data_IF_284466051321
#
_entry.id   IF_284466051321
#
_cell.length_a   1.000
_cell.length_b   1.000
_cell.length_c   1.000
_cell.angle_alpha   90.00
_cell.angle_beta   90.00
_cell.angle_gamma   90.00
#
_symmetry.space_group_name_H-M   'P 1'
#
loop_
_entity.id
_entity.type
_entity.pdbx_description
1 polymer ?
#
# COMPACT_ATOMS: atom_id res chain seq x y z
N UNK A 1 -0.75 1.67 13.34
CA UNK A 1 -2.26 1.17 12.58
C UNK A 1 -1.71 -0.16 11.56
N UNK A 2 0.02 -0.33 11.14
CA UNK A 2 0.09 -1.10 10.04
C UNK A 2 0.61 -2.67 10.78
N UNK A 3 0.86 -2.73 12.69
CA UNK A 3 0.30 -4.00 13.39
C UNK A 3 -0.69 -4.32 13.60
N UNK A 4 -1.85 -3.48 12.94
CA UNK A 4 -3.10 -3.91 13.52
C UNK A 4 -3.43 -4.24 14.67
N UNK A 5 -2.64 -3.87 15.76
CA UNK A 5 -2.67 -4.13 17.29
C UNK A 5 -2.15 -3.11 18.12
N UNK A 6 -3.37 -2.50 18.40
CA UNK A 6 -3.22 -1.02 19.34
C UNK A 6 -2.53 -1.15 20.57
N UNK A 7 -1.45 -0.05 21.23
CA UNK A 7 -1.23 -0.64 22.44
C UNK A 7 0.81 -1.60 22.18
N UNK A 8 0.53 -2.19 20.80
CA UNK A 8 1.67 -2.83 20.54
C UNK A 8 2.50 -2.30 19.96
N UNK A 9 3.83 -1.23 20.48
CA UNK A 9 5.23 -0.87 19.90
C UNK A 9 5.94 -1.88 19.86
N UNK A 10 6.26 -2.22 18.61
CA UNK A 10 7.28 -2.95 18.02
C UNK A 10 7.18 -4.85 18.24
N UNK A 11 8.07 -5.24 17.66
CA UNK A 11 8.12 -7.00 17.85
C UNK A 11 6.93 -7.53 17.30
N UNK A 12 6.04 -7.12 17.05
CA UNK A 12 4.97 -8.01 16.39
C UNK A 12 4.87 -8.28 14.65
N UNK A 13 4.35 -9.16 14.06
CA UNK A 13 3.83 -9.08 12.29
C UNK A 13 2.92 -8.29 12.08
N UNK A 14 2.85 -7.26 10.80
CA UNK A 14 2.10 -6.68 10.20
C UNK A 14 0.81 -7.54 10.28
N UNK A 15 -0.16 -6.47 9.65
CA UNK A 15 -1.36 -6.98 9.53
C UNK A 15 -1.94 -7.87 8.13
N UNK A 16 -0.88 -7.18 7.40
CA UNK A 16 -0.91 -7.74 5.70
C UNK A 16 0.03 -9.03 5.68
N UNK A 17 0.71 -9.16 6.42
CA UNK A 17 1.13 -10.45 6.52
C UNK A 17 0.55 -11.57 7.33
N UNK A 18 0.20 -11.17 8.28
CA UNK A 18 -1.01 -12.07 9.00
C UNK A 18 -1.87 -12.28 7.88
N UNK A 19 -2.38 -11.65 7.29
CA UNK A 19 -3.62 -11.97 6.10
C UNK A 19 -2.92 -13.20 5.03
N UNK A 20 -2.06 -12.80 4.41
CA UNK A 20 -1.06 -13.73 3.80
C UNK A 20 -0.67 -15.16 4.38
N UNK A 21 -0.57 -15.09 5.49
CA UNK A 21 -0.21 -16.24 6.14
C UNK A 21 -1.60 -16.91 6.09
N UNK A 22 -2.47 -16.41 6.72
CA UNK A 22 -3.94 -16.21 6.86
C UNK A 22 -4.52 -17.47 5.41
N UNK A 23 -4.10 -17.00 4.25
CA UNK A 23 -4.92 -17.34 3.07
C UNK A 23 -3.63 -18.37 2.66
N UNK A 24 -2.55 -18.65 3.13
CA UNK A 24 -1.79 -19.66 2.85
C UNK A 24 -1.94 -20.81 2.83
N UNK A 25 -1.77 -21.75 1.41
CA UNK A 25 -2.33 -23.23 1.19
C UNK A 25 -3.88 -23.28 0.95
N UNK A 26 -4.69 -21.99 0.94
CA UNK A 26 -6.10 -21.70 0.71
C UNK A 26 -6.43 -22.10 -1.06
N UNK A 27 -6.88 -23.78 -0.94
CA UNK A 27 -7.56 -23.94 -2.28
C UNK A 27 -7.75 -22.76 -3.04
N UNK A 28 -7.08 -22.22 -4.68
CA UNK A 28 -7.69 -21.67 -5.42
C UNK A 28 -6.58 -20.75 -5.73
N UNK A 29 -5.70 -20.14 -5.02
CA UNK A 29 -4.85 -19.60 -4.90
C UNK A 29 -3.68 -20.09 -5.72
N UNK A 30 -2.79 -19.17 -6.65
CA UNK A 30 -2.02 -19.86 -7.39
C UNK A 30 -0.57 -20.37 -6.15
N UNK A 31 -0.02 -21.32 -6.56
CA UNK A 31 0.75 -22.09 -5.97
C UNK A 31 1.82 -22.49 -7.17
N UNK A 32 3.32 -22.20 -6.16
CA UNK A 32 3.54 -21.84 -5.46
C UNK A 32 3.61 -19.63 -5.59
N UNK A 33 3.30 -19.35 -4.33
CA UNK A 33 3.40 -17.76 -4.99
C UNK A 33 5.02 -17.16 -4.57
N UNK A 34 5.45 -17.06 -5.53
CA UNK A 34 6.85 -16.37 -5.73
C UNK A 34 6.75 -14.88 -5.11
N UNK A 35 5.98 -14.19 -4.97
CA UNK A 35 6.08 -12.72 -4.90
C UNK A 35 4.65 -12.15 -4.08
N UNK A 36 4.13 -12.99 -3.36
CA UNK A 36 3.09 -12.31 -3.08
C UNK A 36 2.16 -11.05 -2.53
N UNK A 37 3.60 -10.33 -2.06
CA UNK A 37 3.90 -8.90 -1.18
C UNK A 37 4.87 -8.36 -1.79
N UNK A 38 4.49 -6.85 -2.42
CA UNK A 38 5.39 -5.68 -2.58
C UNK A 38 6.11 -4.78 -1.81
N UNK A 39 6.41 -4.60 -1.00
CA UNK A 39 6.82 -3.61 -0.41
C UNK A 39 7.99 -2.56 -1.24
N UNK A 40 7.07 -0.38 -1.22
CA UNK A 40 7.78 0.32 -2.25
C UNK A 40 7.90 1.28 -1.14
N UNK A 41 9.65 1.23 -0.53
CA UNK A 41 10.29 2.78 0.90
C UNK A 41 11.28 2.02 0.40
N UNK A 42 12.13 2.60 1.21
CA UNK A 42 13.32 2.77 2.02
C UNK A 42 13.84 1.88 2.96
N UNK A 43 12.30 1.41 3.49
CA UNK A 43 12.25 0.33 4.13
C UNK A 43 11.52 -0.93 3.94
N UNK A 44 11.13 -2.02 4.80
CA UNK A 44 9.93 -2.98 4.21
C UNK A 44 9.19 -2.02 5.15
N UNK A 45 7.56 -1.99 4.26
CA UNK A 45 6.77 -1.46 5.41
C UNK A 45 6.47 -2.56 6.63
N UNK A 46 5.61 -2.15 7.70
CA UNK A 46 5.53 -2.45 9.12
C UNK A 46 4.11 -3.70 8.97
N UNK A 47 3.42 -3.39 8.06
CA UNK A 47 2.16 -4.35 7.60
C UNK A 47 2.94 -5.79 7.10
N UNK A 48 3.99 -5.04 6.09
CA UNK A 48 4.42 -6.69 5.87
C UNK A 48 5.32 -7.45 6.73
N UNK A 49 5.97 -6.72 7.73
CA UNK A 49 6.87 -7.10 7.80
C UNK A 49 6.75 -8.67 9.23
N UNK A 50 7.34 -9.94 8.84
CA UNK A 50 6.56 -10.98 9.47
C UNK A 50 5.82 -11.90 8.69
N UNK A 51 6.61 -11.57 7.30
CA UNK A 51 6.16 -12.42 6.12
C UNK A 51 7.46 -12.68 5.20
N UNK A 52 7.97 -13.78 5.36
CA UNK A 52 9.25 -13.89 4.53
C UNK A 52 9.04 -14.44 3.20
N UNK A 53 8.21 -14.18 2.39
CA UNK A 53 7.68 -14.01 0.81
C UNK A 53 7.39 -12.59 0.60
N UNK A 54 7.73 -11.56 1.27
CA UNK A 54 7.38 -9.95 0.98
C UNK A 54 8.71 -9.04 0.37
N UNK A 55 8.60 -8.83 -0.80
CA UNK A 55 9.56 -8.19 -1.28
C UNK A 55 9.43 -6.61 -0.96
N UNK A 56 11.04 -5.97 -0.49
CA UNK A 56 10.88 -4.69 -0.25
C UNK A 56 12.00 -4.01 -1.31
N UNK A 57 11.75 -3.00 -1.88
CA UNK A 57 12.69 -2.11 -2.81
C UNK A 57 12.43 -0.80 -2.85
N UNK A 58 13.53 0.19 -2.86
CA UNK A 58 13.82 1.38 -2.97
C UNK A 58 13.48 1.72 -4.37
N UNK A 59 13.82 1.25 -5.48
CA UNK A 59 13.77 1.61 -6.53
C UNK A 59 13.77 -0.10 -7.62
N UNK A 60 12.42 -0.37 -8.01
CA UNK A 60 12.47 -1.60 -8.64
C UNK A 60 13.38 -1.85 -9.76
N UNK A 61 13.75 -0.45 -10.49
CA UNK A 61 14.82 -0.54 -11.64
C UNK A 61 16.16 -0.83 -10.70
N UNK A 62 16.65 -1.02 -9.80
CA UNK A 62 17.46 -1.07 -8.86
C UNK A 62 17.91 -2.28 -8.33
N UNK A 63 16.65 -3.68 -8.36
CA UNK A 63 16.43 -4.55 -7.56
C UNK A 63 16.41 -5.48 -8.77
N UNK A 64 17.93 -5.37 -8.76
CA UNK A 64 19.13 -6.80 -9.83
C UNK A 64 20.00 -7.28 -9.20
N UNK A 65 20.80 -7.71 -9.01
CA UNK A 65 21.80 -8.36 -8.76
C UNK A 65 22.54 -7.97 -9.79
N UNK A 66 23.41 -6.90 -9.65
CA UNK A 66 24.95 -6.01 -10.09
C UNK A 66 26.01 -6.87 -10.01
N UNK A 67 25.93 -8.06 -10.97
CA UNK A 67 27.47 -8.67 -11.42
C UNK A 67 27.89 -8.57 -12.71
N UNK A 68 29.05 -7.92 -12.49
CA UNK A 68 29.67 -7.51 -13.72
C UNK A 68 29.13 -7.19 -15.18
N UNK A 69 29.39 -5.95 -15.76
CA UNK A 69 28.58 -5.40 -16.61
C UNK A 69 29.46 -6.10 -18.27
N UNK A 70 29.30 -7.27 -18.27
CA UNK A 70 29.68 -8.52 -18.91
C UNK A 70 28.78 -8.48 -20.04
N UNK A 71 28.41 -7.95 -21.04
CA UNK A 71 26.91 -7.79 -22.09
C UNK A 71 26.61 -9.76 -22.19
N UNK A 72 27.66 -10.66 -22.34
CA UNK A 72 27.51 -11.98 -22.61
C UNK A 72 27.36 -12.79 -21.33
N UNK A 73 27.24 -12.23 -20.11
CA UNK A 73 27.32 -12.73 -18.87
C UNK A 73 26.26 -12.09 -18.14
N UNK A 74 25.24 -11.99 -18.42
CA UNK A 74 24.05 -11.58 -17.81
C UNK A 74 23.20 -12.39 -16.92
N UNK A 75 23.36 -13.60 -17.03
CA UNK A 75 23.02 -14.84 -16.17
C UNK A 75 24.03 -15.06 -15.33
N UNK A 76 25.14 -14.74 -15.14
CA UNK A 76 26.45 -14.81 -14.14
C UNK A 76 26.25 -15.44 -12.88
N UNK A 77 25.79 -14.34 -12.48
CA UNK A 77 25.76 -14.08 -10.89
C UNK A 77 24.39 -14.52 -10.18
N UNK A 78 23.36 -14.44 -11.51
CA UNK A 78 22.29 -14.60 -10.83
C UNK A 78 21.89 -16.54 -10.27
N UNK A 79 22.59 -16.88 -11.68
CA UNK A 79 22.66 -18.67 -11.42
C UNK A 79 23.65 -19.12 -10.69
N UNK A 80 24.42 -18.14 -9.95
CA UNK A 80 25.75 -18.99 -8.79
C UNK A 80 25.04 -18.72 -7.43
N UNK A 81 24.26 -18.10 -7.59
CA UNK A 81 23.61 -17.81 -6.36
C UNK A 81 22.54 -18.57 -5.71
N UNK A 82 21.71 -19.39 -6.75
CA UNK A 82 20.89 -20.39 -6.28
C UNK A 82 21.57 -21.92 -5.74
N UNK A 83 23.26 -21.81 -6.49
CA UNK A 83 23.65 -22.67 -5.60
C UNK A 83 23.83 -22.72 -3.88
N UNK A 84 24.20 -21.82 -3.95
CA UNK A 84 24.48 -21.07 -2.42
C UNK A 84 23.00 -21.29 -1.20
N UNK A 85 21.81 -21.60 -1.73
CA UNK A 85 20.98 -21.89 -1.08
C UNK A 85 20.21 -23.16 -0.92
N UNK A 86 20.59 -23.87 -1.10
CA UNK A 86 20.52 -25.47 -1.27
C UNK A 86 19.93 -26.35 -0.57
N UNK A 87 20.18 -25.42 1.01
CA UNK A 87 19.66 -26.10 2.44
C UNK A 87 18.24 -25.75 2.51
N UNK A 88 17.55 -26.09 3.52
CA UNK A 88 16.24 -26.06 4.57
C UNK A 88 16.47 -24.73 5.67
N UNK A 89 17.07 -24.49 5.64
CA UNK A 89 17.44 -23.22 7.18
C UNK A 89 16.21 -21.94 6.40
N UNK A 90 15.71 -21.33 7.53
CA UNK A 90 15.08 -20.41 6.90
C UNK A 90 15.65 -19.31 6.03
N UNK A 91 17.11 -19.07 6.14
CA UNK A 91 17.89 -18.35 5.82
C UNK A 91 18.18 -18.81 4.17
N UNK A 92 18.28 -19.94 4.52
CA UNK A 92 18.64 -20.57 2.40
C UNK A 92 17.08 -20.40 1.79
N UNK A 93 15.81 -20.87 2.85
CA UNK A 93 14.44 -20.29 1.93
C UNK A 93 13.74 -19.14 1.04
N UNK A 94 14.67 -17.67 2.29
CA UNK A 94 14.68 -16.25 1.89
C UNK A 94 15.45 -16.02 0.86
N UNK A 95 16.67 -17.11 0.98
CA UNK A 95 17.13 -16.46 -0.38
C UNK A 95 17.11 -17.06 -1.67
N UNK A 96 16.28 -18.32 -1.62
CA UNK A 96 15.45 -18.95 -3.11
C UNK A 96 14.32 -17.71 -3.13
N UNK A 97 13.73 -17.79 -1.88
CA UNK A 97 12.27 -16.82 -2.82
C UNK A 97 12.55 -15.45 -3.35
N UNK A 98 14.01 -14.59 -2.99
CA UNK A 98 14.62 -13.41 -3.04
C UNK A 98 14.83 -13.55 -4.74
N UNK A 99 15.56 -14.75 -4.74
CA UNK A 99 16.63 -15.67 -5.95
C UNK A 99 14.94 -15.73 -7.37
N UNK A 100 13.36 -15.92 -6.57
CA UNK A 100 12.66 -16.24 -7.27
C UNK A 100 12.08 -14.69 -8.05
N UNK A 101 12.16 -14.03 -6.46
CA UNK A 101 10.98 -12.28 -7.15
C UNK A 101 12.19 -11.69 -8.06
N UNK A 102 13.91 -11.63 -8.04
CA UNK A 102 14.26 -11.02 -9.06
C UNK A 102 14.05 -11.47 -10.39
N UNK A 103 13.82 -12.96 -10.46
CA UNK A 103 13.73 -13.38 -12.03
C UNK A 103 12.52 -12.68 -12.75
N UNK A 104 11.59 -12.79 -11.38
CA UNK A 104 10.62 -12.30 -12.19
C UNK A 104 10.51 -10.62 -12.39
N UNK A 105 10.79 -10.13 -11.49
CA UNK A 105 11.62 -8.40 -11.72
C UNK A 105 12.30 -8.65 -13.30
N UNK A 106 13.29 -9.27 -13.75
CA UNK A 106 14.00 -8.88 -14.01
C UNK A 106 12.83 -8.92 -15.63
N UNK A 107 12.10 -9.70 -15.90
CA UNK A 107 11.40 -9.53 -17.10
C UNK A 107 10.64 -8.51 -17.33
N UNK A 108 10.75 -7.34 -16.16
CA UNK A 108 10.44 -5.67 -16.70
C UNK A 108 11.30 -4.99 -16.94
N UNK A 109 10.90 -3.88 -17.48
CA UNK A 109 11.83 -2.34 -17.78
C UNK A 109 11.24 -1.55 -17.05
N UNK A 110 11.86 -1.27 -15.71
CA UNK A 110 11.37 -0.32 -14.87
C UNK A 110 11.99 1.03 -15.27
N UNK A 111 12.75 1.08 -16.44
CA UNK A 111 13.36 2.55 -16.79
C UNK A 111 11.86 3.44 -17.28
N UNK A 112 12.32 5.00 -16.71
CA UNK A 112 11.10 5.87 -17.29
C UNK A 112 10.70 5.95 -19.09
N UNK A 113 11.43 4.77 -20.13
CA UNK A 113 10.85 4.81 -21.47
C UNK A 113 9.99 3.27 -21.25
N UNK A 114 10.80 1.98 -20.34
CA UNK A 114 9.75 0.73 -20.04
C UNK A 114 8.88 0.58 -20.33
N UNK A 115 7.85 1.40 -19.92
CA UNK A 115 6.53 1.15 -19.75
C UNK A 115 5.85 2.71 -20.01
N UNK A 116 4.44 2.38 -20.93
CA UNK A 116 3.61 2.80 -21.32
C UNK A 116 2.48 2.78 -20.70
N UNK A 117 2.04 4.30 -19.59
CA UNK A 117 0.77 4.23 -19.12
C UNK A 117 -0.81 4.18 -19.56
N UNK A 118 -1.46 3.31 -19.59
CA UNK A 118 -2.86 3.35 -20.83
C UNK A 118 -3.86 4.43 -20.28
N UNK A 119 -4.82 4.90 -21.19
CA UNK A 119 -5.62 5.85 -20.69
C UNK A 119 -5.60 7.36 -20.57
N UNK A 120 -4.07 7.57 -21.05
CA UNK A 120 -3.16 8.98 -20.65
C UNK A 120 -2.90 9.47 -19.74
N UNK A 121 -2.36 8.22 -18.91
CA UNK A 121 -2.23 8.54 -17.41
C UNK A 121 -1.11 9.08 -17.21
N UNK A 122 -0.82 10.23 -16.55
CA UNK A 122 0.45 11.01 -16.33
C UNK A 122 0.86 10.76 -14.60
N UNK A 123 1.77 9.91 -14.24
CA UNK A 123 2.47 9.85 -13.08
C UNK A 123 2.81 10.64 -12.65
N UNK A 124 2.86 11.39 -11.08
CA UNK A 124 3.39 12.45 -10.81
C UNK A 124 5.11 11.98 -10.84
N UNK A 125 5.53 13.37 -10.78
CA UNK A 125 7.51 12.94 -10.91
C UNK A 125 7.75 12.65 -9.10
N UNK A 126 8.69 11.88 -9.27
CA UNK A 126 9.47 11.71 -7.93
C UNK A 126 8.99 10.09 -7.68
N UNK A 127 9.52 9.97 -5.92
CA UNK A 127 9.36 8.21 -5.78
C UNK A 127 8.38 7.90 -5.84
N UNK A 128 7.45 8.05 -5.35
CA UNK A 128 5.65 8.17 -5.64
C UNK A 128 5.16 7.74 -6.60
N UNK A 129 5.09 8.55 -7.32
CA UNK A 129 4.57 8.39 -8.68
C UNK A 129 5.58 7.23 -9.77
N UNK A 130 6.78 7.28 -9.51
CA UNK A 130 7.73 5.94 -9.79
C UNK A 130 7.07 4.50 -9.35
N UNK A 131 6.51 4.52 -8.11
CA UNK A 131 6.39 3.55 -7.02
C UNK A 131 4.75 3.08 -7.35
N UNK A 132 4.52 3.42 -7.87
CA UNK A 132 2.61 3.48 -8.79
C UNK A 132 2.77 2.89 -10.10
N UNK A 133 3.53 3.78 -10.74
CA UNK A 133 3.85 3.73 -12.61
C UNK A 133 4.34 2.12 -12.57
N UNK A 134 5.37 1.70 -11.31
CA UNK A 134 5.80 0.02 -11.26
C UNK A 134 5.06 -0.75 -11.01
N UNK A 135 4.19 -0.70 -9.98
CA UNK A 135 3.28 -1.34 -9.83
C UNK A 135 1.98 -1.47 -10.52
N UNK A 136 1.82 -0.31 -11.16
CA UNK A 136 1.20 -0.87 -12.33
C UNK A 136 1.19 -1.71 -13.56
N UNK A 137 2.85 -1.32 -13.84
CA UNK A 137 3.43 -2.30 -15.04
C UNK A 137 3.31 -3.78 -14.41
N UNK A 138 3.28 -3.92 -13.28
CA UNK A 138 3.99 -5.40 -12.75
C UNK A 138 2.45 -6.05 -12.75
N UNK A 139 1.34 -5.34 -12.27
CA UNK A 139 0.00 -5.84 -12.27
C UNK A 139 -0.73 -5.87 -13.77
N UNK A 140 -0.31 -5.56 -14.03
CA UNK A 140 -0.87 -5.51 -16.19
C UNK A 140 0.37 -6.54 -16.57
N UNK A 141 1.86 -7.36 -16.18
CA UNK A 141 2.33 -7.80 -16.54
C UNK A 141 1.08 -9.37 -16.80
N UNK A 142 1.81 -10.31 -18.19
CA UNK A 142 1.49 -11.86 -18.16
C UNK A 142 2.21 -12.47 -17.12
N UNK A 143 3.41 -12.25 -16.63
CA UNK A 143 3.77 -12.67 -15.46
C UNK A 143 3.37 -12.65 -14.30
N UNK A 144 2.66 -14.10 -13.80
CA UNK A 144 2.13 -14.52 -12.82
C UNK A 144 2.58 -14.46 -11.52
N UNK A 145 3.35 -13.40 -11.32
CA UNK A 145 3.93 -13.25 -9.71
C UNK A 145 3.17 -13.79 -8.67
N UNK A 146 2.13 -13.80 -8.43
CA UNK A 146 1.08 -14.14 -7.64
C UNK A 146 1.14 -13.24 -6.53
N UNK A 147 0.85 -11.65 -7.27
CA UNK A 147 1.15 -10.35 -6.20
C UNK A 147 -0.12 -10.73 -5.95
N UNK A 148 -0.58 -10.27 -4.64
CA UNK A 148 -1.90 -10.20 -3.56
C UNK A 148 -2.03 -8.84 -2.94
N UNK A 149 -0.78 -8.55 -2.36
CA UNK A 149 -0.66 -6.80 -1.64
C UNK A 149 0.26 -6.65 -1.96
N UNK A 150 0.35 -4.82 -2.20
CA UNK A 150 1.37 -3.75 -1.96
C UNK A 150 0.89 -3.13 -1.07
N UNK A 151 2.05 -2.43 -0.83
CA UNK A 151 2.19 -1.42 0.28
C UNK A 151 3.31 -0.13 -0.43
N UNK A 152 3.17 1.20 -0.58
CA UNK A 152 3.54 1.75 -0.65
C UNK A 152 3.49 3.18 0.58
N UNK A 153 4.88 3.82 0.79
CA UNK A 153 5.00 5.13 1.49
C UNK A 153 4.68 6.27 0.85
N UNK A 154 4.02 6.88 1.41
CA UNK A 154 3.89 8.28 0.80
C UNK A 154 4.43 9.41 1.84
N UNK A 155 5.99 9.63 1.44
CA UNK A 155 6.33 9.88 3.33
C UNK A 155 6.13 11.87 3.35
N UNK A 156 6.87 12.28 4.70
CA UNK A 156 6.66 13.60 4.81
C UNK A 156 5.62 14.39 5.42
N UNK A 157 4.55 13.77 5.75
CA UNK A 157 2.87 13.96 6.21
C UNK A 157 2.77 14.79 7.27
N UNK A 158 4.73 14.81 8.24
CA UNK A 158 4.54 15.10 9.60
C UNK A 158 4.59 16.55 9.47
N UNK A 159 3.71 17.39 9.69
CA UNK A 159 4.20 18.62 8.90
C UNK A 159 3.66 19.28 10.29
N UNK A 160 4.73 19.71 11.29
CA UNK A 160 4.06 21.13 12.16
C UNK A 160 4.62 22.34 11.93
N UNK A 161 5.01 22.65 10.98
CA UNK A 161 5.07 23.66 9.91
C UNK A 161 4.89 23.94 8.36
N UNK A 162 4.28 24.97 7.93
CA UNK A 162 4.17 25.00 7.10
C UNK A 162 3.07 24.30 6.23
N UNK A 163 1.89 24.12 6.50
CA UNK A 163 0.59 23.55 6.95
C UNK A 163 -0.37 25.35 5.98
N UNK A 164 -0.46 24.81 4.45
CA UNK A 164 -1.18 26.26 3.58
C UNK A 164 -0.22 27.14 3.47
N UNK A 165 -0.75 27.96 2.82
CA UNK A 165 -0.02 29.09 2.20
C UNK A 165 -0.30 30.31 2.97
N UNK A 166 0.13 30.59 4.19
CA UNK A 166 -0.24 31.43 5.30
C UNK A 166 -0.48 33.12 4.07
N UNK A 167 0.67 33.66 3.31
CA UNK A 167 0.43 34.26 2.02
C UNK A 167 0.64 34.42 0.67
N UNK A 168 -0.43 33.95 -0.18
CA UNK A 168 -0.13 33.44 -1.37
C UNK A 168 0.99 34.91 -2.22
N UNK A 169 2.06 34.33 -2.52
CA UNK A 169 3.30 35.20 -3.27
C UNK A 169 3.90 35.90 -2.86
N UNK A 170 4.26 35.69 -1.02
CA UNK A 170 5.31 35.78 -0.45
C UNK A 170 6.73 34.47 -0.43
N UNK A 171 7.70 35.26 -0.83
CA UNK A 171 9.13 34.27 -1.30
C UNK A 171 8.83 33.94 -0.12
N UNK A 172 9.36 32.38 -0.37
CA UNK A 172 10.07 31.63 0.85
C UNK A 172 9.16 31.02 1.65
N UNK A 173 7.60 31.21 1.42
CA UNK A 173 6.49 30.55 1.91
C UNK A 173 6.07 29.16 1.18
N UNK A 174 6.38 28.55 1.55
CA UNK A 174 5.79 26.59 1.35
C UNK A 174 4.89 26.23 1.45
N UNK A 175 3.98 25.63 0.68
CA UNK A 175 2.78 24.70 1.24
C UNK A 175 2.84 23.10 1.10
N UNK A 176 3.94 22.68 2.00
CA UNK A 176 3.73 21.52 2.25
C UNK A 176 2.85 20.21 2.29
N UNK A 177 1.60 20.59 2.93
CA UNK A 177 0.77 19.82 3.27
C UNK A 177 -0.25 20.44 1.54
N UNK A 178 -0.48 21.18 0.95
CA UNK A 178 -1.12 21.20 -0.21
C UNK A 178 -0.85 20.20 -1.25
N UNK A 179 0.99 20.21 -1.79
CA UNK A 179 1.78 19.75 -2.34
C UNK A 179 1.52 18.11 -2.42
N UNK A 180 1.86 17.75 -0.84
CA UNK A 180 1.65 16.30 -0.28
C UNK A 180 0.43 15.76 -1.22
N UNK A 181 -1.09 16.59 -0.81
CA UNK A 181 -2.33 16.15 -1.27
C UNK A 181 -2.32 16.36 -2.76
N UNK A 182 -1.96 17.01 -3.67
CA UNK A 182 -1.62 17.23 -4.48
C UNK A 182 -1.05 15.95 -5.25
N UNK A 183 0.14 15.85 -4.72
CA UNK A 183 1.07 14.78 -5.52
C UNK A 183 0.32 13.21 -5.26
N UNK A 184 -0.24 13.39 -4.03
CA UNK A 184 -1.15 11.75 -3.64
C UNK A 184 -2.43 11.86 -4.51
N UNK A 185 -2.79 12.90 -4.87
CA UNK A 185 -4.52 13.08 -5.50
C UNK A 185 -4.19 12.90 -6.59
N UNK A 186 -3.11 13.63 -7.97
CA UNK A 186 -2.44 12.99 -9.07
C UNK A 186 -2.43 11.28 -9.27
N UNK A 187 -1.25 10.81 -8.17
CA UNK A 187 -0.56 9.96 -8.42
C UNK A 187 -1.77 8.63 -8.29
N UNK A 188 -2.98 9.18 -7.54
CA UNK A 188 -4.11 7.87 -6.94
C UNK A 188 -4.88 8.26 -8.70
N UNK A 189 -5.08 9.29 -9.24
CA UNK A 189 -5.62 9.27 -10.69
C UNK A 189 -4.99 9.00 -11.38
N UNK A 190 -3.68 9.31 -11.75
CA UNK A 190 -3.29 8.25 -12.54
C UNK A 190 -3.17 6.98 -12.75
N UNK A 191 -2.80 6.42 -11.30
CA UNK A 191 -3.27 5.20 -11.11
C UNK A 191 -4.15 4.08 -11.42
N UNK A 192 -5.68 4.91 -10.91
CA UNK A 192 -6.70 4.31 -10.96
C UNK A 192 -7.22 4.60 -13.00
N UNK A 193 -6.50 5.60 -13.76
CA UNK A 193 -6.87 5.64 -15.38
C UNK A 193 -6.06 4.93 -15.67
N UNK A 194 -4.29 4.47 -15.21
CA UNK A 194 -4.14 3.29 -16.36
C UNK A 194 -4.24 2.10 -16.15
N UNK A 195 -4.98 1.57 -14.70
CA UNK A 195 -5.61 0.17 -14.64
C UNK A 195 -7.00 0.18 -14.91
N UNK A 196 -7.81 0.77 -15.08
CA UNK A 196 -9.18 1.00 -15.68
C UNK A 196 -8.96 1.19 -17.14
N UNK A 197 -7.92 1.65 -17.82
CA UNK A 197 -7.62 1.27 -19.27
C UNK A 197 -7.03 -0.34 -19.95
N UNK A 198 -7.00 -0.83 -18.81
CA UNK A 198 -6.68 -2.24 -19.34
C UNK A 198 -7.60 -3.16 -18.88
N UNK A 199 -7.86 -3.87 -20.51
CA UNK A 199 -9.36 -5.03 -20.17
C UNK A 199 -8.85 -5.85 -19.92
N UNK A 200 -9.47 -6.73 -18.65
CA UNK A 200 -9.18 -8.33 -18.23
C UNK A 200 -10.46 -9.07 -19.08
N UNK A 201 -11.31 -8.74 -19.98
CA UNK A 201 -12.00 -9.84 -20.27
C UNK A 201 -13.64 -9.13 -19.66
N UNK A 202 -14.27 -9.93 -20.57
CA UNK A 202 -15.87 -9.74 -19.87
C UNK A 202 -16.16 -8.53 -19.65
N UNK A 203 -16.05 -7.52 -20.69
CA UNK A 203 -16.61 -6.02 -20.23
C UNK A 203 -15.45 -5.71 -18.67
N UNK A 204 -14.86 -6.37 -18.42
CA UNK A 204 -14.11 -5.72 -17.31
C UNK A 204 -12.46 -5.13 -17.02
N UNK A 205 -12.20 -4.59 -16.65
CA UNK A 205 -10.48 -3.76 -16.82
C UNK A 205 -10.16 -3.91 -15.10
N UNK A 206 -8.48 -3.81 -15.23
CA UNK A 206 -7.96 -4.38 -14.06
C UNK A 206 -8.38 -3.77 -12.63
N UNK A 207 -8.70 -2.25 -12.57
CA UNK A 207 -9.42 -1.74 -11.35
C UNK A 207 -10.89 -2.60 -10.79
N UNK A 208 -11.17 -3.54 -11.23
CA UNK A 208 -12.11 -3.95 -10.71
C UNK A 208 -11.17 -5.37 -10.16
N UNK A 209 -9.95 -5.97 -10.22
CA UNK A 209 -9.15 -6.62 -9.31
C UNK A 209 -8.57 -6.17 -8.32
N UNK A 210 -8.42 -4.64 -8.65
CA UNK A 210 -7.50 -4.13 -6.91
C UNK A 210 -8.38 -3.07 -6.62
N UNK A 211 -7.82 -2.98 -4.96
CA UNK A 211 -8.60 -2.23 -4.16
C UNK A 211 -7.43 -1.33 -3.25
N UNK A 212 -7.54 -0.08 -3.73
CA UNK A 212 -6.66 0.96 -3.28
C UNK A 212 -6.91 1.47 -1.46
N UNK A 213 -6.40 1.14 -0.60
CA UNK A 213 -7.10 2.10 0.61
C UNK A 213 -5.51 2.90 0.95
N UNK A 214 -5.97 4.25 1.28
CA UNK A 214 -4.98 4.87 1.46
C UNK A 214 -5.68 5.42 3.11
N UNK A 215 -4.02 5.11 4.17
CA UNK A 215 -4.60 5.35 5.43
C UNK A 215 -3.38 6.25 6.17
N UNK A 216 -3.85 7.14 7.06
CA UNK A 216 -2.26 7.82 7.46
C UNK A 216 -2.23 7.45 8.63
N UNK A 217 -1.15 7.33 9.34
CA UNK A 217 -0.18 6.53 10.88
C UNK A 217 -1.35 7.71 12.02
N UNK A 218 -1.02 9.03 11.90
CA UNK A 218 -1.55 9.70 12.58
C UNK A 218 -2.90 10.71 12.46
N UNK A 219 -3.75 11.23 13.14
CA UNK A 219 -4.82 12.47 12.97
C UNK A 219 -3.88 13.58 13.25
N UNK A 220 -4.97 14.84 12.74
CA UNK A 220 -4.16 16.17 13.32
C UNK A 220 -5.12 16.81 14.05
N UNK A 221 -4.63 17.73 15.28
CA UNK A 221 -5.46 18.38 16.04
C UNK A 221 -6.24 19.36 15.01
N UNK A 222 -7.33 20.15 15.61
CA UNK A 222 -8.51 21.12 14.88
C UNK A 222 -7.59 22.34 14.78
N UNK A 223 -7.16 22.59 15.55
CA UNK A 223 -6.18 23.72 15.96
C UNK A 223 -4.79 24.28 15.37
N UNK A 224 -4.95 25.05 14.30
CA UNK A 224 -3.24 25.44 14.22
C UNK A 224 -2.39 25.43 15.36
N UNK A 225 -1.20 25.25 15.36
CA UNK A 225 0.08 25.78 16.11
C UNK A 225 1.07 26.95 15.91
N UNK A 226 1.43 27.29 16.74
CA UNK A 226 2.23 28.53 16.33
C UNK A 226 2.91 28.66 15.06
N UNK A 227 3.76 27.60 14.53
CA UNK A 227 4.39 27.23 13.10
C UNK A 227 3.47 27.77 11.79
N UNK A 228 2.39 27.80 11.93
CA UNK A 228 1.70 27.50 10.94
C UNK A 228 1.37 25.72 10.27
N UNK A 229 1.61 24.78 11.31
CA UNK A 229 1.24 23.74 11.14
C UNK A 229 0.51 22.94 12.03
N UNK A 230 0.10 21.99 12.30
CA UNK A 230 -0.87 21.46 13.25
C UNK A 230 -0.10 19.80 13.91
N UNK A 231 -0.26 19.92 15.35
CA UNK A 231 0.03 18.57 16.03
C UNK A 231 -0.61 17.46 15.59
N UNK A 232 0.20 16.39 16.37
CA UNK A 232 -0.38 15.16 16.11
C UNK A 232 -1.98 15.12 17.15
N UNK A 233 -2.82 14.59 16.26
CA UNK A 233 -4.05 14.73 16.14
C UNK A 233 -4.71 12.86 16.64
N UNK A 234 -6.39 12.80 17.50
CA UNK A 234 -6.31 11.36 17.22
C UNK A 234 -7.35 10.77 15.94
N UNK A 235 -8.01 11.53 15.60
CA UNK A 235 -8.89 10.91 14.56
C UNK A 235 -8.27 11.37 13.09
N UNK A 236 -8.57 10.65 12.43
CA UNK A 236 -8.02 10.98 10.33
C UNK A 236 -9.15 10.15 9.80
N UNK A 237 -9.05 10.36 8.29
CA UNK A 237 -9.68 9.66 7.68
C UNK A 237 -9.21 8.59 6.43
N UNK A 238 -9.43 8.18 5.85
CA UNK A 238 -9.10 6.62 5.33
C UNK A 238 -9.64 7.08 3.68
N UNK A 239 -8.98 6.60 3.16
CA UNK A 239 -9.62 6.58 1.32
C UNK A 239 -9.47 5.47 0.75
N UNK A 240 -10.99 4.83 0.30
CA UNK A 240 -10.50 3.68 -0.97
C UNK A 240 -10.61 4.39 -1.94
N UNK A 241 -10.70 3.18 -2.81
CA UNK A 241 -10.60 3.83 -4.46
C UNK A 241 -10.29 2.48 -5.32
N UNK A 242 -11.27 2.10 -6.09
CA UNK A 242 -11.70 1.16 -7.41
C UNK A 242 -13.52 0.91 -7.70
N UNK A 243 -13.17 -0.33 -8.69
CA UNK A 243 -14.17 -0.33 -9.35
C UNK A 243 -15.01 -1.22 -8.48
N UNK A 244 -15.04 -1.42 -7.18
CA UNK A 244 -15.88 -2.32 -6.61
C UNK A 244 -16.08 -1.48 -5.12
N UNK A 245 -15.29 -0.14 -5.15
CA UNK A 245 -16.10 0.58 -4.22
C UNK A 245 -17.07 1.54 -4.44
N UNK A 246 -17.84 1.72 -3.02
CA UNK A 246 -18.78 2.44 -2.99
C UNK A 246 -18.81 4.05 -2.97
N UNK A 247 -18.15 4.29 -4.17
CA UNK A 247 -17.31 5.87 -4.25
C UNK A 247 -18.22 6.62 -4.05
N UNK A 248 -17.60 8.05 -4.15
CA UNK A 248 -18.52 9.34 -4.50
C UNK A 248 -19.03 9.68 -3.54
N UNK A 249 -19.28 9.51 -1.82
CA UNK A 249 -19.74 9.54 -0.79
C UNK A 249 -18.67 9.36 0.30
N UNK A 250 -18.69 10.37 0.94
CA UNK A 250 -18.33 9.75 2.87
C UNK A 250 -19.15 8.55 3.75
N UNK A 251 -18.66 7.71 3.98
CA UNK A 251 -18.92 6.48 4.77
C UNK A 251 -18.44 6.46 6.43
N UNK A 252 -19.29 6.47 7.07
CA UNK A 252 -19.17 6.16 8.29
C UNK A 252 -20.12 7.60 9.38
N UNK A 253 -19.58 8.02 10.21
CA UNK A 253 -20.39 9.33 11.17
C UNK A 253 -19.07 10.54 11.70
N UNK A 254 -19.58 11.45 10.46
CA UNK A 254 -18.52 12.68 10.92
C UNK A 254 -19.09 13.70 12.51
N UNK A 255 -17.79 13.23 13.33
CA UNK A 255 -18.82 14.03 14.64
C UNK A 255 -18.71 14.89 14.98
N UNK A 256 -18.25 16.23 13.99
CA UNK A 256 -18.15 17.21 14.17
C UNK A 256 -17.15 17.64 14.79
N UNK A 257 -16.76 18.94 14.51
CA UNK A 257 -15.75 20.10 14.89
C UNK A 257 -16.29 21.26 15.76
N UNK A 258 -17.54 21.21 16.73
CA UNK A 258 -17.73 21.82 18.00
C UNK A 258 -16.95 21.40 19.07
N UNK A 259 -16.54 22.22 19.99
CA UNK A 259 -15.82 22.08 21.42
C UNK A 259 -16.12 20.80 22.07
N UNK A 260 -17.87 20.23 21.98
CA UNK A 260 -18.29 19.00 22.67
C UNK A 260 -18.16 17.86 21.47
N UNK A 261 -17.74 18.17 20.50
CA UNK A 261 -17.52 17.18 19.32
C UNK A 261 -16.10 16.31 19.68
N UNK A 262 -15.33 17.41 19.91
CA UNK A 262 -14.00 17.18 19.97
C UNK A 262 -13.21 15.95 21.32
N UNK A 263 -12.61 15.58 20.73
CA UNK A 263 -12.04 14.28 21.64
C UNK A 263 -11.26 14.91 22.75
N UNK A 264 -11.02 15.32 23.84
CA UNK A 264 -10.49 16.16 24.63
C UNK A 264 -10.71 17.86 24.29
N UNK A 265 -11.38 18.43 23.43
CA UNK A 265 -12.01 19.53 23.38
C UNK A 265 -10.86 19.88 22.07
N UNK A 266 -9.76 19.49 21.21
CA UNK A 266 -8.79 19.29 20.64
C UNK A 266 -8.31 18.89 19.38
N UNK A 267 -8.86 17.18 19.48
CA UNK A 267 -8.60 16.39 17.98
C UNK A 267 -10.19 16.22 17.47
N UNK A 268 -10.05 16.02 16.48
CA UNK A 268 -11.17 14.84 15.44
C UNK A 268 -11.49 13.63 16.66
N UNK A 269 -12.76 13.12 16.87
CA UNK A 269 -13.13 11.71 17.55
C UNK A 269 -12.77 10.71 16.46
N UNK A 270 -12.60 9.96 16.85
CA UNK A 270 -12.55 8.59 16.17
C UNK A 270 -13.84 7.68 16.02
N UNK A 271 -14.75 8.21 15.45
CA UNK A 271 -16.09 7.28 14.87
C UNK A 271 -16.13 5.90 14.52
N UNK A 272 -15.43 5.21 14.18
CA UNK A 272 -14.96 4.70 13.63
C UNK A 272 -13.53 3.73 13.73
N UNK A 273 -13.75 1.93 13.95
CA UNK A 273 -12.00 1.74 13.71
C UNK A 273 -11.59 1.14 12.70
N UNK A 274 -10.46 1.49 12.57
CA UNK A 274 -10.06 1.39 11.11
C UNK A 274 -9.59 -0.43 10.72
N UNK A 275 -9.73 -0.85 11.32
CA UNK A 275 -10.03 -2.23 11.50
C UNK A 275 -10.94 -2.96 11.19
N UNK A 276 -11.96 -2.51 11.30
CA UNK A 276 -13.41 -2.18 10.36
C UNK A 276 -13.47 -2.28 9.59
N UNK A 277 -12.97 -1.52 8.75
CA UNK A 277 -12.96 -1.06 7.21
C UNK A 277 -11.81 -2.42 6.63
N UNK A 278 -10.95 -2.07 6.83
CA UNK A 278 -9.68 -3.64 6.54
C UNK A 278 -10.29 -4.09 6.39
N UNK A 279 -11.25 -4.75 7.69
CA UNK A 279 -11.62 -6.34 7.38
C UNK A 279 -12.87 -6.41 6.53
N UNK A 280 -13.95 -5.21 6.44
CA UNK A 280 -14.73 -5.24 5.11
C UNK A 280 -14.03 -5.69 4.01
N UNK A 281 -12.52 -4.88 3.50
CA UNK A 281 -12.09 -4.93 2.12
C UNK A 281 -11.54 -6.53 2.28
N UNK A 282 -11.25 -7.09 3.24
CA UNK A 282 -10.78 -8.53 3.45
C UNK A 282 -11.50 -9.76 2.95
N UNK A 283 -12.56 -9.10 3.82
CA UNK A 283 -14.14 -10.13 3.64
C UNK A 283 -14.34 -9.84 1.91
N UNK A 284 -14.97 -8.83 1.78
CA UNK A 284 -15.62 -8.38 0.45
C UNK A 284 -14.71 -8.77 -0.79
N UNK A 285 -13.49 -7.93 -0.63
CA UNK A 285 -12.83 -8.26 -1.71
C UNK A 285 -11.86 -8.96 -2.31
N UNK A 286 -11.46 -9.91 -0.96
CA UNK A 286 -10.43 -10.91 -1.16
C UNK A 286 -10.67 -12.19 -0.62
N UNK A 287 -12.01 -12.05 0.00
CA UNK A 287 -12.52 -13.55 0.01
C UNK A 287 -12.27 -14.29 1.40
N UNK A 288 -11.47 -13.60 2.44
CA UNK A 288 -11.21 -14.22 3.58
C UNK A 288 -12.61 -14.51 4.31
N UNK A 289 -12.84 -15.09 5.18
CA UNK A 289 -13.67 -15.99 6.43
C UNK A 289 -14.22 -15.11 6.98
N UNK A 290 -15.21 -14.32 7.19
CA UNK A 290 -15.00 -13.17 8.63
C UNK A 290 -14.38 -13.94 10.06
N UNK A 291 -14.54 -15.58 10.39
CA UNK A 291 -14.12 -16.05 11.17
C UNK A 291 -13.00 -16.33 11.28
N UNK A 292 -11.86 -15.36 10.08
CA UNK A 292 -10.67 -15.21 10.42
C UNK A 292 -9.89 -14.51 10.52
N UNK A 293 -10.63 -13.13 10.96
CA UNK A 293 -10.44 -11.87 10.98
C UNK A 293 -9.42 -11.60 12.15
N UNK A 294 -9.70 -12.05 13.49
CA UNK A 294 -9.14 -12.37 14.62
C UNK A 294 -7.45 -12.86 14.30
N UNK A 295 -7.49 -13.69 13.39
CA UNK A 295 -6.03 -13.98 12.73
C UNK A 295 -4.91 -12.75 11.89
N UNK A 296 -5.93 -11.86 11.90
CA UNK A 296 -5.09 -10.82 11.28
C UNK A 296 -4.89 -9.66 11.84
N UNK A 297 -6.19 -9.60 12.58
CA UNK A 297 -6.57 -8.39 14.26
C UNK A 297 -6.67 -8.96 14.85
N UNK A 298 -5.63 -9.69 15.86
CA UNK A 298 -5.91 -10.23 17.17
C UNK A 298 -6.52 -9.05 18.25
N UNK A 299 -7.39 -9.81 18.68
CA UNK A 299 -7.90 -8.71 20.19
C UNK A 299 -9.38 -8.19 19.26
N UNK A 300 -9.40 -8.22 18.16
CA UNK A 300 -10.50 -7.48 17.59
C UNK A 300 -11.89 -8.51 16.91
N UNK A 301 -13.07 -7.81 17.10
CA UNK A 301 -14.19 -8.28 16.52
C UNK A 301 -14.59 -7.62 15.63
N UNK A 302 -14.66 -8.41 14.35
CA UNK A 302 -15.20 -7.83 13.77
C UNK A 302 -16.65 -7.95 13.36
N UNK A 303 -17.69 -6.90 13.11
CA UNK A 303 -18.95 -6.65 13.29
C UNK A 303 -19.48 -6.65 11.66
N UNK A 304 -19.98 -7.68 11.61
CA UNK A 304 -20.32 -7.78 9.79
C UNK A 304 -21.73 -7.00 9.35
N UNK A 305 -22.43 -6.45 10.66
CA UNK A 305 -23.29 -6.09 10.32
C UNK A 305 -23.38 -4.39 10.64
N UNK A 306 -22.18 -3.81 11.38
CA UNK A 306 -21.93 -2.33 11.23
C UNK A 306 -21.26 -2.13 10.34
N UNK A 307 -20.88 -2.73 9.55
CA UNK A 307 -19.87 -2.08 7.92
C UNK A 307 -20.71 -0.76 7.63
N UNK A 308 -19.91 0.29 7.04
CA UNK A 308 -20.13 1.36 6.52
C UNK A 308 -20.36 1.22 4.54
N UNK A 309 -20.39 -0.40 4.26
CA UNK A 309 -20.47 -0.72 3.62
C UNK A 309 -19.48 -0.01 1.74
N UNK A 310 -18.14 0.01 2.67
CA UNK A 310 -17.62 0.73 1.65
C UNK A 310 -17.26 -0.35 0.28
N UNK A 311 -17.05 -1.16 0.40
CA UNK A 311 -16.41 -2.37 -0.77
C UNK A 311 -17.88 -3.18 -0.77
N UNK A 312 -18.26 -3.67 -2.42
CA UNK A 312 -18.91 -4.72 -2.75
C UNK A 312 -18.40 -5.79 -3.07
N UNK A 313 -18.79 -6.92 -2.83
CA UNK A 313 -18.92 -8.25 -2.82
C UNK A 313 -18.21 -8.58 -4.20
N UNK A 314 -17.75 -9.47 -4.21
CA UNK A 314 -16.62 -9.89 -5.44
C UNK A 314 -17.65 -10.79 -6.60
#
# INVERSE_FOLDING_TARGET
MELGTPGITGGGSGWLARYLSAISGTPGLPAPLIAPAFGFGSNMQTSLIGLDQAVGFNSAEQFRVDGFQWNWNQRGADTQIYPLWSGNSSLERAGRDAADALEVMREHDFSANGYTPGGGAVYPSGSFGTQLRNLAQMLKSPIKAGLIAAAIDHGFWDTHEGQGMPNPGVAGHYDWFGNLVEELGHGLDAFYTDLNAHSIGGGLNLMHKVTVIVQSEFGRRFLPNASAGTDHGYGNIMMALGNRVSGGQLHGTFPGLDDNSLYESQDVAVTTDFRQIISEALVDRMGLPPAQIPQVFPGFSYNTSGTPDVFQTG
#
